data_IF_023506406544
#
_entry.id   IF_023506406544
#
_cell.length_a   1.000
_cell.length_b   1.000
_cell.length_c   1.000
_cell.angle_alpha   90.00
_cell.angle_beta   90.00
_cell.angle_gamma   90.00
#
_symmetry.space_group_name_H-M   'P 1'
#
loop_
_entity.id
_entity.type
_entity.pdbx_description
1 polymer ?
#
# COMPACT_ATOMS: atom_id res chain seq x y z
N UNK A 1 -29.43 11.24 -48.31
CA UNK A 1 -28.54 10.31 -49.31
C UNK A 1 -26.82 10.83 -49.32
N UNK A 2 -26.33 9.94 -48.88
CA UNK A 2 -25.94 8.81 -50.00
C UNK A 2 -26.21 7.14 -49.27
N UNK A 3 -26.70 6.82 -50.46
CA UNK A 3 -27.66 5.19 -50.25
C UNK A 3 -26.24 4.34 -49.17
N UNK A 4 -27.02 3.65 -48.15
CA UNK A 4 -26.52 2.58 -47.84
C UNK A 4 -26.52 1.84 -48.42
N UNK A 5 -25.19 0.98 -48.90
CA UNK A 5 -25.10 0.11 -49.98
C UNK A 5 -24.77 -0.92 -49.04
N UNK A 6 -26.05 -1.74 -49.13
CA UNK A 6 -26.16 -3.42 -49.24
C UNK A 6 -25.62 -3.91 -48.50
N UNK A 7 -26.31 -4.39 -47.14
CA UNK A 7 -26.24 -5.75 -46.58
C UNK A 7 -25.98 -6.93 -46.98
N UNK A 8 -24.78 -7.28 -47.54
CA UNK A 8 -25.42 -8.28 -48.39
C UNK A 8 -24.94 -10.00 -47.53
N UNK A 9 -25.98 -10.53 -48.03
CA UNK A 9 -26.53 -11.86 -46.91
C UNK A 9 -25.39 -12.56 -46.22
N UNK A 10 -25.70 -12.98 -45.08
CA UNK A 10 -24.81 -13.39 -44.21
C UNK A 10 -24.30 -15.06 -45.13
N UNK A 11 -23.06 -15.35 -45.00
CA UNK A 11 -22.28 -16.66 -45.02
C UNK A 11 -22.53 -17.26 -44.15
N UNK A 12 -24.28 -18.14 -43.87
CA UNK A 12 -24.05 -18.87 -42.91
C UNK A 12 -23.85 -20.18 -43.62
N UNK A 13 -22.33 -20.71 -43.66
CA UNK A 13 -21.71 -21.46 -44.37
C UNK A 13 -20.59 -21.67 -43.35
N UNK A 14 -20.36 -22.06 -42.09
CA UNK A 14 -19.59 -22.82 -41.59
C UNK A 14 -18.37 -22.84 -42.10
N UNK A 15 -17.58 -22.22 -42.43
CA UNK A 15 -16.45 -21.58 -42.74
C UNK A 15 -15.34 -22.02 -41.30
N UNK A 16 -14.86 -22.88 -41.01
CA UNK A 16 -14.00 -23.31 -39.71
C UNK A 16 -13.46 -22.07 -39.92
N UNK A 17 -12.90 -21.03 -38.65
CA UNK A 17 -12.95 -20.27 -38.58
C UNK A 17 -11.24 -19.98 -38.88
N UNK A 18 -10.40 -19.58 -40.21
CA UNK A 18 -9.52 -19.96 -40.83
C UNK A 18 -8.59 -19.36 -39.67
N UNK A 19 -7.37 -20.65 -39.16
CA UNK A 19 -6.54 -19.78 -38.22
C UNK A 19 -5.73 -19.11 -38.67
N UNK A 20 -5.57 -18.58 -39.77
CA UNK A 20 -5.12 -16.85 -40.16
C UNK A 20 -6.34 -15.88 -39.87
N UNK A 21 -7.51 -16.36 -40.39
CA UNK A 21 -8.46 -15.34 -39.48
C UNK A 21 -8.81 -15.12 -37.98
N UNK A 22 -8.66 -16.04 -37.34
CA UNK A 22 -8.46 -16.02 -35.75
C UNK A 22 -6.74 -14.87 -35.07
N UNK A 23 -5.26 -15.84 -36.22
CA UNK A 23 -4.95 -15.41 -35.59
C UNK A 23 -4.40 -13.30 -35.75
N UNK A 24 -5.02 -13.49 -37.27
CA UNK A 24 -5.16 -11.49 -37.56
C UNK A 24 -5.98 -11.12 -36.47
N UNK A 25 -7.35 -11.19 -35.95
CA UNK A 25 -8.16 -10.51 -34.66
C UNK A 25 -7.28 -10.65 -33.73
N UNK A 26 -6.72 -11.90 -33.06
CA UNK A 26 -5.78 -11.90 -31.68
C UNK A 26 -4.69 -10.46 -32.29
N UNK A 27 -3.94 -10.86 -33.48
CA UNK A 27 -3.06 -9.54 -33.54
C UNK A 27 -3.39 -8.36 -33.69
N UNK A 28 -4.97 -8.04 -33.89
CA UNK A 28 -5.06 -6.73 -34.30
C UNK A 28 -5.08 -6.27 -32.83
N UNK A 29 -5.96 -7.06 -32.19
CA UNK A 29 -6.54 -6.66 -30.48
C UNK A 29 -5.18 -6.61 -29.11
N UNK A 30 -4.06 -7.14 -30.01
CA UNK A 30 -2.97 -6.88 -29.07
C UNK A 30 -2.26 -5.90 -29.47
N UNK A 31 -2.27 -5.66 -31.19
CA UNK A 31 -1.66 -4.16 -31.58
C UNK A 31 -2.31 -2.94 -31.11
N UNK A 32 -4.10 -2.90 -30.78
CA UNK A 32 -4.74 -1.92 -30.17
C UNK A 32 -4.50 -1.51 -28.55
N UNK A 33 -4.32 -2.81 -28.02
CA UNK A 33 -3.55 -2.98 -26.45
C UNK A 33 -1.88 -2.22 -26.49
N UNK A 34 -1.19 -2.24 -27.13
CA UNK A 34 -0.26 -2.26 -27.21
C UNK A 34 0.04 -0.53 -27.69
N UNK A 35 -0.99 0.28 -28.35
CA UNK A 35 -1.17 1.65 -28.83
C UNK A 35 -1.70 2.06 -27.67
N UNK A 36 -2.48 1.80 -27.21
CA UNK A 36 -3.25 2.10 -25.38
C UNK A 36 -1.72 2.38 -24.82
N UNK A 37 -1.47 1.15 -24.44
CA UNK A 37 -0.36 1.13 -23.11
C UNK A 37 1.18 2.10 -23.61
N UNK A 38 1.30 2.55 -25.58
CA UNK A 38 2.20 3.46 -25.70
C UNK A 38 1.77 4.74 -25.45
N UNK A 39 0.66 5.32 -25.51
CA UNK A 39 -0.29 6.55 -25.33
C UNK A 39 -0.45 6.82 -23.89
N UNK A 40 -0.35 5.63 -23.13
CA UNK A 40 -0.34 6.05 -21.33
C UNK A 40 0.70 7.40 -21.37
N UNK A 41 0.17 8.36 -20.29
CA UNK A 41 1.03 9.71 -20.24
C UNK A 41 2.20 9.35 -19.24
N UNK A 42 3.13 9.53 -19.14
CA UNK A 42 4.50 9.00 -18.72
C UNK A 42 4.73 10.25 -17.73
N UNK A 43 5.15 9.85 -16.75
CA UNK A 43 6.14 11.32 -15.55
C UNK A 43 7.56 10.62 -16.05
N UNK A 44 8.58 11.84 -15.54
CA UNK A 44 9.59 11.72 -15.35
C UNK A 44 9.73 11.25 -13.96
N UNK A 45 10.86 10.37 -13.89
CA UNK A 45 11.43 9.60 -12.97
C UNK A 45 12.14 10.25 -11.92
N UNK A 46 12.34 11.55 -12.01
CA UNK A 46 12.61 12.14 -11.11
C UNK A 46 11.53 13.40 -10.74
N UNK A 47 10.29 12.98 -10.89
CA UNK A 47 9.05 13.98 -10.59
C UNK A 47 8.34 13.12 -9.96
N UNK A 48 8.16 11.81 -10.06
CA UNK A 48 7.98 10.86 -9.35
C UNK A 48 8.49 10.52 -8.04
N UNK A 49 9.66 10.49 -8.13
CA UNK A 49 10.39 10.20 -6.88
C UNK A 49 10.19 11.90 -5.95
N UNK A 50 10.46 13.04 -6.77
CA UNK A 50 10.05 13.80 -5.23
C UNK A 50 8.86 14.16 -5.11
N UNK A 51 7.45 13.63 -5.86
CA UNK A 51 6.22 12.99 -4.99
C UNK A 51 6.02 12.07 -4.18
N UNK A 52 6.83 11.18 -4.30
CA UNK A 52 7.63 9.79 -3.16
C UNK A 52 7.37 10.38 -1.93
N UNK A 53 9.00 11.60 -2.04
CA UNK A 53 9.67 11.74 -0.84
C UNK A 53 8.60 12.70 -0.05
N UNK A 54 7.92 13.67 -1.30
CA UNK A 54 7.55 14.43 -0.48
C UNK A 54 5.93 14.39 0.46
N UNK A 55 5.52 12.61 -0.08
CA UNK A 55 4.16 11.97 0.52
C UNK A 55 4.79 11.69 1.53
N UNK A 56 5.74 10.88 1.77
CA UNK A 56 6.89 10.61 2.80
C UNK A 56 7.11 11.15 4.11
N UNK A 57 7.53 12.75 3.44
CA UNK A 57 7.59 13.81 4.61
C UNK A 57 6.57 14.53 4.89
N UNK A 58 4.95 14.29 4.35
CA UNK A 58 4.17 14.94 4.98
C UNK A 58 2.73 14.17 5.59
N UNK A 59 2.94 12.89 5.56
CA UNK A 59 2.27 11.55 6.03
C UNK A 59 3.33 11.28 7.12
N UNK A 60 2.48 11.78 8.25
CA UNK A 60 2.78 10.77 9.18
C UNK A 60 2.60 8.87 9.90
N UNK A 61 3.52 8.42 9.73
CA UNK A 61 3.60 6.84 9.89
C UNK A 61 3.90 6.32 11.06
N UNK A 62 3.08 6.10 11.90
CA UNK A 62 3.24 5.41 13.64
C UNK A 62 3.73 4.19 13.45
N UNK A 63 4.50 3.41 12.20
CA UNK A 63 5.19 2.04 12.69
C UNK A 63 6.34 2.62 11.97
N UNK A 64 7.10 3.69 12.04
CA UNK A 64 8.68 3.82 12.24
C UNK A 64 8.57 5.43 13.18
N UNK A 65 7.99 4.98 14.00
CA UNK A 65 8.95 5.62 15.41
C UNK A 65 10.17 6.24 15.57
N UNK A 66 10.85 6.47 14.58
CA UNK A 66 12.93 6.62 14.86
C UNK A 66 12.46 7.65 14.16
N UNK A 67 11.84 8.04 13.24
CA UNK A 67 11.62 9.35 12.18
C UNK A 67 10.10 10.33 12.77
N UNK A 68 9.22 9.28 13.26
CA UNK A 68 8.03 9.90 13.30
C UNK A 68 7.70 10.30 15.34
N UNK A 69 8.65 9.86 15.75
CA UNK A 69 8.17 9.65 17.58
C UNK A 69 7.11 8.65 17.43
N UNK A 70 7.21 8.09 18.93
CA UNK A 70 6.88 6.81 19.50
C UNK A 70 4.97 6.95 19.61
N UNK A 71 4.23 6.12 19.18
CA UNK A 71 2.43 6.35 19.52
C UNK A 71 1.88 6.90 21.00
N UNK A 72 3.19 6.90 22.07
CA UNK A 72 3.03 6.63 23.58
C UNK A 72 2.28 8.53 23.89
N UNK A 73 2.04 9.34 22.43
CA UNK A 73 1.83 10.96 22.93
C UNK A 73 0.62 11.09 22.81
N UNK A 74 0.03 11.18 23.91
CA UNK A 74 -1.06 12.21 24.40
C UNK A 74 -2.10 12.41 23.77
N UNK A 75 -2.38 12.18 22.27
CA UNK A 75 -3.49 12.02 21.54
C UNK A 75 -4.41 10.74 21.20
N UNK A 76 -3.74 9.61 21.43
CA UNK A 76 -4.19 8.32 21.38
C UNK A 76 -5.67 8.31 22.19
N UNK A 77 -7.17 8.08 21.98
CA UNK A 77 -8.18 7.68 22.72
C UNK A 77 -8.08 6.70 23.66
N UNK A 78 -6.85 5.94 23.68
CA UNK A 78 -6.63 4.61 24.23
C UNK A 78 -5.54 5.46 25.52
N UNK A 79 -5.03 6.19 25.37
CA UNK A 79 -3.62 6.34 26.25
C UNK A 79 -4.50 7.31 27.54
N UNK A 80 -5.71 8.05 27.29
CA UNK A 80 -5.90 8.41 27.93
C UNK A 80 -7.35 7.82 28.90
N UNK A 81 -7.83 6.73 28.33
CA UNK A 81 -8.44 5.46 29.11
C UNK A 81 -7.45 4.81 29.99
N UNK A 82 -6.25 4.22 29.28
CA UNK A 82 -5.00 3.70 30.20
C UNK A 82 -4.76 4.38 31.47
N UNK A 83 -4.62 6.44 31.12
CA UNK A 83 -4.77 6.68 32.29
C UNK A 83 -5.16 7.21 33.48
N UNK A 84 -6.37 7.57 33.23
CA UNK A 84 -8.25 7.27 33.42
C UNK A 84 -8.10 6.19 35.11
N UNK A 85 -7.84 4.75 33.66
CA UNK A 85 -7.93 3.30 34.63
C UNK A 85 -7.31 3.64 35.76
N UNK A 86 -5.56 4.06 35.70
CA UNK A 86 -4.28 3.81 36.78
C UNK A 86 -4.34 4.37 37.67
N UNK A 87 -5.19 6.23 37.07
CA UNK A 87 -5.49 7.05 38.22
C UNK A 87 -6.66 5.95 39.25
N UNK A 88 -7.48 5.82 38.58
CA UNK A 88 -9.12 5.23 39.12
C UNK A 88 -8.34 3.58 40.01
N UNK A 89 -7.37 2.90 39.54
CA UNK A 89 -6.88 1.77 40.43
C UNK A 89 -6.10 2.18 41.26
N UNK A 90 -5.15 3.30 41.56
CA UNK A 90 -4.38 4.23 42.68
C UNK A 90 -5.33 4.95 43.78
N UNK A 91 -6.31 5.18 43.29
CA UNK A 91 -7.17 5.72 44.11
C UNK A 91 -8.03 4.41 44.91
N UNK A 92 -8.30 2.91 44.74
CA UNK A 92 -8.94 2.25 45.00
C UNK A 92 -7.45 1.41 45.99
N UNK A 93 -6.42 1.45 45.70
CA UNK A 93 -5.45 0.66 46.26
C UNK A 93 -4.73 0.93 46.53
N UNK A 94 -5.22 1.39 47.90
CA UNK A 94 -4.09 2.12 49.23
C UNK A 94 -3.14 0.73 49.24
N UNK A 95 -3.15 -0.45 48.95
CA UNK A 95 -2.11 -1.76 49.21
C UNK A 95 -2.15 -2.38 47.93
N UNK A 96 -1.10 -2.78 47.40
CA UNK A 96 -0.89 -3.78 46.80
C UNK A 96 -1.37 -3.42 45.36
N UNK A 97 -0.08 -2.92 44.37
CA UNK A 97 0.10 -3.55 43.27
C UNK A 97 1.30 -3.33 43.05
N UNK A 98 2.38 -4.21 42.98
CA UNK A 98 3.58 -4.83 42.44
C UNK A 98 2.89 -5.48 41.01
N UNK A 99 2.79 -4.54 39.91
CA UNK A 99 2.32 -5.03 38.94
C UNK A 99 3.66 -5.44 38.30
N UNK A 100 4.36 -6.11 38.24
CA UNK A 100 5.47 -6.03 37.50
C UNK A 100 5.91 -5.33 35.88
N UNK A 101 6.58 -4.96 36.75
CA UNK A 101 7.99 -4.56 35.56
C UNK A 101 8.37 -5.56 34.57
N UNK A 102 7.83 -5.64 33.43
CA UNK A 102 7.90 -6.39 32.89
C UNK A 102 9.14 -6.20 31.80
N UNK A 103 10.29 -7.11 32.61
CA UNK A 103 11.80 -7.33 32.71
C UNK A 103 11.87 -7.48 30.76
N UNK A 104 12.56 -6.23 29.96
CA UNK A 104 13.15 -6.39 28.60
C UNK A 104 13.71 -7.50 27.81
N UNK A 105 13.79 -8.50 29.02
CA UNK A 105 14.36 -10.10 28.38
C UNK A 105 13.33 -10.28 27.72
N UNK A 106 11.71 -10.29 28.44
CA UNK A 106 10.69 -11.12 28.29
C UNK A 106 9.76 -10.82 27.19
N UNK A 107 10.08 -9.47 26.34
CA UNK A 107 9.32 -9.40 25.26
C UNK A 107 10.10 -9.68 24.03
N UNK A 108 8.72 -10.64 23.17
CA UNK A 108 8.95 -11.38 21.91
C UNK A 108 9.75 -10.35 20.81
N UNK A 109 9.40 -8.96 21.11
CA UNK A 109 9.76 -8.43 19.96
C UNK A 109 10.69 -7.07 19.81
N UNK A 110 11.22 -7.63 21.29
CA UNK A 110 12.59 -6.65 21.59
C UNK A 110 13.77 -6.81 20.62
N UNK A 111 14.36 -5.54 19.86
CA UNK A 111 15.40 -6.07 19.36
C UNK A 111 16.46 -6.27 19.79
N UNK A 112 16.85 -7.44 19.63
CA UNK A 112 18.55 -8.53 20.50
C UNK A 112 19.14 -7.36 20.30
N UNK A 113 19.97 -6.07 21.07
CA UNK A 113 20.42 -5.84 21.10
C UNK A 113 22.09 -6.39 21.22
N UNK A 114 22.54 -7.35 19.93
CA UNK A 114 23.85 -7.82 19.48
C UNK A 114 24.49 -6.36 19.05
N UNK A 115 25.45 -5.96 20.13
CA UNK A 115 25.97 -5.19 19.71
C UNK A 115 27.41 -5.53 18.44
N UNK A 116 27.23 -4.41 17.26
CA UNK A 116 27.67 -4.46 16.07
C UNK A 116 27.58 -3.40 14.77
N UNK A 117 28.59 -2.48 15.25
CA UNK A 117 29.12 -1.96 14.62
C UNK A 117 28.01 -1.34 13.24
N UNK A 118 27.33 -0.47 13.23
CA UNK A 118 27.12 -0.30 11.30
C UNK A 118 27.07 1.80 12.09
N UNK A 119 28.51 2.42 11.84
CA UNK A 119 28.56 3.80 11.17
C UNK A 119 28.13 3.71 9.40
N UNK A 120 26.66 4.36 9.23
CA UNK A 120 26.60 4.49 7.41
C UNK A 120 27.28 5.75 7.43
N UNK A 121 27.95 5.59 6.14
CA UNK A 121 28.70 6.62 5.64
C UNK A 121 27.90 7.17 4.54
#
# INVERSE_FOLDING_TARGET
MPAYELRSGGDVKNKKQSVADLKYRRLTELNARLKEDLDRPRVKVSEAAMSLINYCNNTRDFMVPSVWGQVCDVNSPLHEGLKRLARAIDQKTGQLTNLSQVDKRDDPYAPQQQGGCCTVM
#
